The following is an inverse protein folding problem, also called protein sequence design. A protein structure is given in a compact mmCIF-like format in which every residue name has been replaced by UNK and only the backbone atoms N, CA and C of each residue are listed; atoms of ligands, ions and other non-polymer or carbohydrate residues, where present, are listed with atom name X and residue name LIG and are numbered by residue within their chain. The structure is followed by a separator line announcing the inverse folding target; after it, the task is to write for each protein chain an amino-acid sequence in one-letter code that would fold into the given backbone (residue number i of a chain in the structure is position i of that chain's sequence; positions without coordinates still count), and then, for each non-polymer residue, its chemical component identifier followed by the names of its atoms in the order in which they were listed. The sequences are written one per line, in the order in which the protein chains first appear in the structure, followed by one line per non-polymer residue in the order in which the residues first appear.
data_IF_748224450934
#
_entry.id   IF_748224450934
#
_cell.length_a   1.000
_cell.length_b   1.000
_cell.length_c   1.000
_cell.angle_alpha   90.00
_cell.angle_beta   90.00
_cell.angle_gamma   90.00
#
_symmetry.space_group_name_H-M   'P 1'
#
loop_
_entity.id
_entity.type
_entity.pdbx_description
1 polymer ?
#
# COMPACT_ATOMS: atom_id res chain seq x y z
N UNK A 1 14.30 -20.57 19.27
CA UNK A 1 12.93 -21.19 18.36
C UNK A 1 12.21 -19.89 17.15
N UNK A 2 12.34 -19.79 15.95
CA UNK A 2 12.18 -18.81 15.45
C UNK A 2 10.24 -18.87 15.21
N UNK A 3 9.58 -17.90 15.69
CA UNK A 3 8.12 -17.98 15.90
C UNK A 3 7.88 -18.08 14.27
N UNK A 4 6.92 -18.91 14.02
CA UNK A 4 6.69 -18.74 12.55
C UNK A 4 5.80 -17.41 11.98
N UNK A 5 5.92 -16.78 11.48
CA UNK A 5 4.80 -15.63 10.52
C UNK A 5 3.76 -15.61 10.88
N UNK A 6 3.25 -14.36 11.44
CA UNK A 6 1.83 -14.54 11.32
C UNK A 6 1.20 -14.54 10.40
N UNK A 7 -0.15 -15.45 9.92
CA UNK A 7 -0.76 -15.86 8.94
C UNK A 7 -1.84 -14.93 8.71
N UNK A 8 -2.01 -14.53 7.24
CA UNK A 8 -2.82 -13.82 7.02
C UNK A 8 -4.03 -14.70 6.02
N UNK A 9 -4.99 -14.73 6.15
CA UNK A 9 -6.02 -15.56 5.46
C UNK A 9 -7.21 -14.61 4.80
N UNK A 10 -7.43 -14.91 3.23
CA UNK A 10 -7.95 -14.08 2.40
C UNK A 10 -8.67 -15.01 1.86
N UNK A 11 -9.88 -14.87 1.66
CA UNK A 11 -11.13 -15.16 1.17
C UNK A 11 -10.87 -14.68 -0.37
N UNK A 12 -10.45 -15.62 -1.30
CA UNK A 12 -10.33 -15.54 -2.96
C UNK A 12 -11.52 -15.36 -3.71
N UNK A 13 -11.19 -13.99 -4.71
CA UNK A 13 -12.25 -14.05 -5.40
C UNK A 13 -12.71 -15.36 -6.26
N UNK A 14 -13.77 -14.95 -7.36
CA UNK A 14 -14.43 -15.86 -7.84
C UNK A 14 -13.52 -15.97 -9.26
N UNK A 15 -13.12 -15.51 -10.00
CA UNK A 15 -11.95 -14.99 -11.06
C UNK A 15 -11.01 -15.67 -10.66
N UNK A 16 -10.46 -15.86 -9.54
CA UNK A 16 -9.31 -16.37 -9.25
C UNK A 16 -7.99 -15.67 -9.42
N UNK A 17 -8.22 -14.24 -9.94
CA UNK A 17 -7.29 -13.00 -9.41
C UNK A 17 -6.29 -13.17 -8.07
N UNK A 18 -6.97 -12.92 -7.31
CA UNK A 18 -5.82 -12.59 -5.77
C UNK A 18 -4.90 -14.07 -6.14
N UNK A 19 -5.42 -15.30 -6.17
CA UNK A 19 -4.91 -16.37 -6.20
C UNK A 19 -4.27 -16.75 -6.67
N UNK A 20 -3.68 -16.03 -8.25
CA UNK A 20 -2.89 -15.89 -9.23
C UNK A 20 -2.00 -14.74 -8.71
N UNK A 21 -2.38 -13.67 -8.61
CA UNK A 21 -1.28 -12.75 -7.87
C UNK A 21 -0.16 -13.14 -6.76
N UNK A 22 -0.84 -14.19 -5.15
CA UNK A 22 -0.37 -14.69 -4.77
C UNK A 22 0.51 -15.72 -5.13
N UNK A 23 0.10 -16.53 -6.23
CA UNK A 23 1.09 -17.34 -6.40
C UNK A 23 2.28 -17.34 -7.15
N UNK A 24 1.74 -15.94 -8.05
CA UNK A 24 3.32 -15.11 -8.63
C UNK A 24 4.29 -14.94 -8.34
N UNK A 25 3.92 -14.15 -6.52
CA UNK A 25 4.28 -13.94 -5.50
C UNK A 25 5.35 -15.36 -4.93
N UNK A 26 5.02 -16.52 -5.00
CA UNK A 26 5.34 -17.61 -4.53
C UNK A 26 7.18 -17.65 -5.00
N UNK A 27 7.19 -17.23 -6.02
CA UNK A 27 7.92 -17.44 -7.05
C UNK A 27 9.25 -16.89 -7.10
N UNK A 28 8.39 -15.01 -7.03
CA UNK A 28 9.51 -14.05 -6.81
C UNK A 28 10.32 -13.75 -5.74
N UNK A 29 10.63 -14.95 -4.50
CA UNK A 29 11.77 -14.95 -3.23
C UNK A 29 12.81 -15.71 -4.52
N UNK A 30 12.83 -16.39 -5.28
CA UNK A 30 14.05 -17.03 -5.77
C UNK A 30 14.83 -16.00 -6.65
N UNK A 31 13.83 -15.06 -7.48
CA UNK A 31 14.60 -14.14 -8.32
C UNK A 31 14.95 -12.37 -7.78
N UNK A 32 13.87 -12.46 -6.61
CA UNK A 32 14.16 -10.76 -5.95
C UNK A 32 13.83 -11.01 -4.38
N UNK A 33 15.11 -11.60 -3.66
CA UNK A 33 15.08 -11.71 -2.45
C UNK A 33 14.67 -10.80 -1.46
N UNK A 34 14.92 -9.59 -1.94
CA UNK A 34 14.82 -8.32 -0.91
C UNK A 34 13.81 -7.28 -1.17
N UNK A 35 12.58 -7.90 -1.20
CA UNK A 35 11.30 -6.95 -1.75
C UNK A 35 10.41 -6.67 -0.67
N UNK A 36 9.68 -5.55 -0.67
CA UNK A 36 8.02 -5.71 0.49
C UNK A 36 7.19 -5.07 -0.49
N UNK A 37 6.16 -6.75 -0.32
CA UNK A 37 4.74 -5.90 -1.08
C UNK A 37 4.10 -4.75 -0.48
N UNK A 38 3.80 -4.35 -1.59
CA UNK A 38 3.14 -2.61 -1.47
C UNK A 38 1.78 -2.80 -1.99
N UNK A 39 1.21 -1.41 -2.23
CA UNK A 39 0.29 -1.32 -3.14
C UNK A 39 -1.40 -1.67 -2.76
N UNK A 40 -1.92 -2.13 -3.70
CA UNK A 40 -3.73 -2.71 -4.12
C UNK A 40 -3.41 -4.05 -3.19
N UNK A 41 -2.65 -4.61 -3.77
CA UNK A 41 -2.87 -6.45 -2.96
C UNK A 41 -2.03 -6.32 -2.15
N UNK A 42 -1.25 -5.41 -1.10
CA UNK A 42 -0.88 -5.12 0.27
C UNK A 42 -1.79 -4.95 0.97
N UNK A 43 -2.79 -3.97 0.18
CA UNK A 43 -3.79 -3.40 1.21
C UNK A 43 -4.97 -4.67 1.49
N UNK A 44 -5.79 -5.41 0.22
CA UNK A 44 -6.41 -6.36 0.07
C UNK A 44 -5.67 -7.10 1.69
N UNK A 45 -4.61 -7.95 1.41
CA UNK A 45 -4.05 -8.58 2.21
C UNK A 45 -4.13 -8.18 3.95
N UNK A 46 -3.97 -6.71 3.92
CA UNK A 46 -4.34 -6.48 5.65
C UNK A 46 -5.42 -6.53 5.81
N UNK A 47 -6.66 -5.74 4.85
CA UNK A 47 -7.69 -5.92 5.04
C UNK A 47 -8.83 -7.39 5.33
N UNK A 48 -7.93 -8.36 5.02
CA UNK A 48 -8.51 -9.55 5.02
C UNK A 48 -9.62 -10.13 3.92
N UNK A 49 -9.67 -8.87 2.96
CA UNK A 49 -11.04 -9.11 1.50
C UNK A 49 -10.32 -8.40 0.52
N UNK A 50 -11.19 -8.94 -0.51
CA UNK A 50 -11.05 -8.12 -2.05
C UNK A 50 -12.66 -7.66 -1.94
N UNK A 51 -11.51 -5.96 -1.32
CA UNK A 51 -12.56 -4.90 -1.37
C UNK A 51 -13.14 -4.48 -3.07
N UNK A 52 -12.02 -4.33 -3.64
CA UNK A 52 -11.88 -4.17 -4.75
C UNK A 52 -10.95 -4.84 -5.65
N UNK A 53 -10.78 -4.80 -6.90
CA UNK A 53 -9.86 -5.28 -8.23
C UNK A 53 -8.55 -4.87 -8.01
N UNK A 54 -7.52 -5.63 -7.82
CA UNK A 54 -6.27 -5.48 -8.62
C UNK A 54 -5.45 -6.01 -9.56
N UNK A 55 -4.77 -5.92 -10.23
CA UNK A 55 -4.29 -6.48 -11.42
C UNK A 55 -2.85 -7.00 -11.47
N UNK A 56 -2.21 -5.88 -10.62
CA UNK A 56 -0.55 -5.78 -10.29
C UNK A 56 -0.20 -6.05 -8.94
N UNK A 57 1.16 -6.13 -9.11
CA UNK A 57 2.15 -6.75 -7.74
C UNK A 57 3.10 -5.21 -8.12
N UNK A 58 2.68 -4.34 -6.41
CA UNK A 58 3.08 -3.72 -6.45
C UNK A 58 4.44 -3.55 -5.75
N UNK A 59 5.75 -3.70 -5.44
CA UNK A 59 6.71 -3.81 -4.81
C UNK A 59 7.96 -3.28 -4.48
N UNK A 60 8.47 -2.81 -3.70
CA UNK A 60 9.34 -1.68 -2.97
C UNK A 60 10.74 -2.49 -2.71
N UNK A 61 12.07 -2.00 -3.34
CA UNK A 61 12.76 -2.68 -3.33
C UNK A 61 14.15 -1.34 -3.20
N UNK A 62 15.00 -1.78 -2.02
CA UNK A 62 16.56 -1.32 -1.89
C UNK A 62 17.13 -1.36 -2.83
N UNK A 63 17.94 -0.27 -3.64
CA UNK A 63 18.56 -0.11 -3.96
C UNK A 63 19.69 0.79 -3.73
N UNK A 64 21.27 0.84 -3.59
CA UNK A 64 22.04 1.71 -3.63
C UNK A 64 21.93 3.20 -4.54
N UNK A 65 21.58 3.23 -5.19
CA UNK A 65 21.75 3.88 -6.61
C UNK A 65 20.03 5.06 -6.89
N UNK A 66 18.87 4.27 -5.70
CA UNK A 66 17.62 4.44 -6.03
C UNK A 66 16.29 4.02 -7.51
N UNK A 67 17.76 3.28 -8.13
CA UNK A 67 16.65 2.88 -9.01
C UNK A 67 16.37 1.68 -8.92
N UNK A 68 15.43 0.94 -9.85
CA UNK A 68 14.75 -0.38 -10.13
C UNK A 68 15.48 -1.20 -10.69
N UNK A 69 16.50 -0.75 -11.77
CA UNK A 69 17.27 -1.42 -12.98
C UNK A 69 17.63 -2.72 -12.81
N UNK A 70 18.44 -3.10 -11.72
CA UNK A 70 18.61 -3.93 -10.92
C UNK A 70 17.83 -5.18 -10.92
N UNK A 71 16.71 -4.41 -10.11
CA UNK A 71 15.72 -5.49 -9.64
C UNK A 71 14.75 -6.14 -11.16
N UNK A 72 14.88 -5.13 -11.87
CA UNK A 72 13.82 -5.59 -13.09
C UNK A 72 15.16 -6.85 -13.86
N UNK A 73 16.14 -6.06 -14.15
CA UNK A 73 17.29 -7.16 -14.67
C UNK A 73 17.44 -8.70 -14.41
N UNK A 74 17.11 -8.91 -12.73
CA UNK A 74 16.50 -9.64 -12.10
C UNK A 74 15.82 -10.75 -12.67
N UNK A 75 14.39 -10.37 -12.77
CA UNK A 75 13.33 -10.94 -12.84
C UNK A 75 13.21 -11.05 -14.63
N UNK A 76 13.93 -10.17 -15.21
CA UNK A 76 14.07 -10.39 -16.98
C UNK A 76 15.23 -11.66 -17.16
N UNK A 77 16.32 -11.64 -16.56
CA UNK A 77 17.34 -13.13 -16.28
C UNK A 77 16.46 -13.80 -15.72
N UNK A 78 15.22 -14.15 -14.86
CA UNK A 78 14.21 -15.22 -14.32
C UNK A 78 13.62 -15.55 -15.54
N UNK A 79 13.09 -14.92 -16.81
CA UNK A 79 12.57 -15.52 -17.94
C UNK A 79 11.16 -13.66 -17.92
N UNK A 80 11.14 -12.99 -17.07
CA UNK A 80 9.82 -12.16 -17.23
C UNK A 80 10.32 -10.90 -18.35
N UNK A 81 9.23 -10.64 -19.18
CA UNK A 81 9.54 -9.36 -19.82
C UNK A 81 9.46 -8.47 -19.01
N UNK A 82 10.03 -7.78 -19.25
CA UNK A 82 10.34 -5.88 -18.99
C UNK A 82 8.93 -4.97 -19.44
N UNK A 83 8.57 -4.44 -18.06
CA UNK A 83 7.72 -3.42 -18.62
C UNK A 83 8.08 -1.66 -18.33
N UNK A 84 7.49 -1.20 -18.48
CA UNK A 84 7.86 0.51 -18.13
C UNK A 84 7.87 0.81 -16.59
N UNK A 85 7.45 0.48 -15.79
CA UNK A 85 8.12 0.29 -14.42
C UNK A 85 8.79 -1.09 -13.69
N UNK A 86 8.47 -2.15 -14.41
CA UNK A 86 9.21 -3.48 -13.53
C UNK A 86 8.83 -4.73 -14.41
N UNK A 87 8.46 -5.37 -14.41
CA UNK A 87 8.06 -6.77 -15.36
C UNK A 87 7.16 -7.60 -15.51
N UNK A 88 6.58 -8.50 -16.30
CA UNK A 88 5.69 -9.22 -16.25
C UNK A 88 6.10 -10.39 -16.10
N UNK A 89 5.95 -11.22 -15.31
CA UNK A 89 6.28 -12.28 -14.72
C UNK A 89 5.17 -13.54 -14.55
N UNK A 90 5.18 -14.47 -15.18
CA UNK A 90 4.41 -15.37 -15.63
C UNK A 90 2.51 -15.14 -15.67
N UNK A 91 2.61 -14.09 -16.78
CA UNK A 91 1.56 -12.84 -16.89
C UNK A 91 1.07 -12.07 -16.06
N UNK A 92 1.32 -11.69 -14.48
CA UNK A 92 1.22 -10.90 -13.75
C UNK A 92 1.88 -9.61 -13.67
N UNK A 93 1.60 -8.32 -14.33
CA UNK A 93 2.60 -7.48 -14.02
C UNK A 93 3.06 -6.87 -12.44
N UNK A 94 4.15 -6.82 -12.85
CA UNK A 94 4.80 -6.51 -10.80
C UNK A 94 5.92 -5.32 -11.13
N UNK A 95 4.83 -4.20 -10.53
CA UNK A 95 5.72 -2.54 -10.55
C UNK A 95 6.82 -2.51 -9.56
N UNK A 96 7.61 -2.26 -9.70
CA UNK A 96 8.88 -2.27 -8.87
C UNK A 96 9.29 -0.65 -8.90
N UNK A 97 9.80 -0.22 -7.43
CA UNK A 97 9.56 0.63 -6.56
C UNK A 97 10.94 1.13 -6.00
N UNK A 98 11.75 1.54 -6.43
CA UNK A 98 13.10 0.98 -6.16
C UNK A 98 13.35 2.67 -5.11
N UNK A 99 13.71 2.40 -3.83
CA UNK A 99 14.09 3.24 -2.49
C UNK A 99 15.54 2.84 -2.23
N UNK A 100 16.05 3.83 -1.66
CA UNK A 100 17.58 3.74 -1.48
C UNK A 100 18.16 4.68 0.03
N UNK A 101 19.92 4.99 0.17
CA UNK A 101 20.04 6.26 0.94
C UNK A 101 20.40 7.68 0.34
N UNK A 102 18.98 7.84 0.71
CA UNK A 102 19.13 9.44 0.63
C UNK A 102 19.59 10.12 1.53
N UNK A 103 21.12 11.41 1.17
CA UNK A 103 21.28 12.11 2.05
C UNK A 103 19.90 13.50 2.75
N UNK A 104 20.44 13.99 3.55
CA UNK A 104 18.94 14.72 4.44
C UNK A 104 19.36 15.72 3.40
N UNK A 105 20.38 16.56 2.99
CA UNK A 105 20.55 17.64 2.37
C UNK A 105 19.60 16.75 0.63
N UNK A 106 20.00 16.03 0.06
CA UNK A 106 19.18 16.11 -1.02
C UNK A 106 17.40 15.62 -0.83
N UNK A 107 17.10 15.04 0.33
CA UNK A 107 15.74 15.31 0.52
C UNK A 107 15.33 16.61 0.79
N UNK A 108 16.17 17.45 1.95
CA UNK A 108 15.36 18.96 2.02
C UNK A 108 15.36 19.78 0.75
N UNK A 109 16.10 19.66 -0.33
CA UNK A 109 15.92 20.05 -1.42
C UNK A 109 14.49 19.85 -2.29
N UNK A 110 13.94 18.89 -1.82
CA UNK A 110 12.53 18.51 -2.47
C UNK A 110 11.58 19.22 -2.48
N UNK A 111 10.38 19.22 -3.34
CA UNK A 111 9.17 19.68 -2.56
C UNK A 111 8.80 18.60 -1.16
N UNK A 112 7.34 19.23 -0.25
CA UNK A 112 6.84 18.12 0.54
C UNK A 112 6.03 17.47 0.10
N UNK A 113 5.40 16.65 -1.23
CA UNK A 113 4.82 15.91 -1.79
C UNK A 113 6.15 14.90 -2.43
N UNK A 114 7.13 15.23 -3.01
CA UNK A 114 8.42 14.51 -2.90
C UNK A 114 9.39 14.00 -2.09
N UNK A 115 9.72 14.57 -1.12
CA UNK A 115 9.64 14.33 0.40
C UNK A 115 9.15 13.18 1.08
N UNK A 116 7.79 13.29 1.08
CA UNK A 116 6.55 12.45 1.43
C UNK A 116 6.50 10.61 0.93
N UNK A 117 6.69 11.52 -0.76
CA UNK A 117 6.58 9.71 -1.33
C UNK A 117 7.96 9.33 -0.80
N UNK A 118 8.83 9.85 -1.34
CA UNK A 118 10.35 8.83 -0.70
C UNK A 118 10.13 8.28 0.56
N UNK A 119 9.66 8.93 1.36
CA UNK A 119 10.20 8.87 3.18
C UNK A 119 8.79 7.45 3.18
N UNK A 120 7.91 7.54 2.54
CA UNK A 120 6.84 6.68 3.11
C UNK A 120 7.18 5.38 2.21
N UNK A 121 7.86 5.35 0.93
CA UNK A 121 8.45 3.75 0.34
C UNK A 121 9.42 3.28 1.36
N UNK A 122 10.26 4.66 1.66
CA UNK A 122 11.80 4.02 2.50
C UNK A 122 11.00 3.19 3.71
N UNK A 123 10.15 3.72 4.77
CA UNK A 123 9.42 3.48 5.56
C UNK A 123 8.94 2.42 5.49
N UNK A 124 8.08 1.87 4.32
CA UNK A 124 7.26 0.95 3.77
C UNK A 124 8.52 -0.46 4.36
N UNK A 125 9.73 -0.14 3.32
CA UNK A 125 10.84 -0.91 3.28
C UNK A 125 11.13 -1.55 4.41
N UNK A 126 11.38 -0.61 5.65
CA UNK A 126 12.29 -0.88 6.77
C UNK A 126 11.54 -1.32 7.73
N UNK A 127 9.66 -1.12 7.62
CA UNK A 127 8.91 -1.27 8.66
C UNK A 127 8.46 -2.74 8.36
N UNK A 128 8.64 -3.07 7.48
CA UNK A 128 7.98 -4.35 6.82
C UNK A 128 7.87 -5.55 7.88
N UNK A 129 6.50 -6.21 7.63
CA UNK A 129 6.59 -7.57 8.66
C UNK A 129 6.95 -8.94 7.82
N UNK A 130 7.70 -9.84 8.04
CA UNK A 130 6.87 -11.16 7.80
C UNK A 130 5.80 -11.89 8.06
N UNK A 131 4.65 -11.96 6.57
CA UNK A 131 3.65 -12.48 7.12
C UNK A 131 3.64 -14.18 6.21
N UNK A 132 2.83 -14.85 6.60
CA UNK A 132 2.41 -15.67 5.59
C UNK A 132 0.93 -15.74 4.65
N UNK A 133 0.77 -15.35 3.74
CA UNK A 133 -0.48 -15.48 2.41
C UNK A 133 -0.71 -16.28 2.74
N UNK A 134 -2.26 -17.04 3.09
CA UNK A 134 -3.32 -17.75 2.34
C UNK A 134 -4.38 -17.64 2.01
N UNK A 135 -4.73 -18.24 0.44
CA UNK A 135 -5.88 -17.42 -0.14
C UNK A 135 -6.55 -18.86 -0.58
N UNK A 136 -7.90 -18.51 0.04
CA UNK A 136 -8.71 -19.64 0.00
C UNK A 136 -9.89 -19.77 -0.59
N UNK A 137 -10.69 -20.50 -1.02
CA UNK A 137 -11.87 -20.36 -1.27
C UNK A 137 -13.03 -21.56 -0.37
N UNK A 138 -13.99 -21.66 -0.94
CA UNK A 138 -14.95 -23.07 -0.55
C UNK A 138 -14.35 -24.20 -0.76
N UNK A 139 -13.34 -24.37 -1.98
CA UNK A 139 -12.47 -26.08 -2.43
C UNK A 139 -11.44 -26.16 -1.63
N UNK A 140 -10.98 -25.24 -0.38
CA UNK A 140 -9.81 -25.01 -0.08
C UNK A 140 -8.81 -23.98 -0.71
N UNK A 141 -7.53 -24.19 -0.09
CA UNK A 141 -6.88 -23.57 -0.41
C UNK A 141 -5.86 -23.71 -1.48
N UNK A 142 -5.69 -22.12 -2.24
CA UNK A 142 -5.50 -22.14 -4.07
C UNK A 142 -4.00 -21.65 -3.67
N UNK A 143 -3.66 -20.53 -2.84
CA UNK A 143 -2.21 -19.92 -2.80
C UNK A 143 -1.69 -19.93 -1.73
N UNK A 144 -0.16 -19.96 -0.95
CA UNK A 144 0.07 -19.58 -0.05
C UNK A 144 1.80 -19.03 -0.48
N UNK A 145 2.33 -18.03 0.39
CA UNK A 145 3.49 -17.55 0.61
C UNK A 145 3.86 -16.84 1.54
N UNK A 146 5.23 -16.86 1.35
CA UNK A 146 5.70 -15.55 2.70
C UNK A 146 6.18 -14.88 2.06
N UNK A 147 5.86 -13.33 2.70
CA UNK A 147 6.36 -12.13 2.23
C UNK A 147 6.64 -11.40 3.25
N UNK A 148 7.93 -10.34 2.94
CA UNK A 148 7.84 -8.84 3.51
C UNK A 148 6.60 -8.44 3.56
N UNK A 149 5.84 -7.51 3.90
CA UNK A 149 4.05 -7.24 3.95
C UNK A 149 4.73 -5.55 4.51
N UNK A 150 4.20 -4.33 3.74
CA UNK A 150 4.59 -2.91 4.59
C UNK A 150 3.07 -2.99 5.50
N UNK A 151 3.56 -2.39 6.68
CA UNK A 151 2.37 -2.49 7.61
C UNK A 151 1.27 -1.40 7.16
N UNK A 152 0.42 -1.49 7.95
CA UNK A 152 -0.61 -0.49 7.34
C UNK A 152 -0.70 1.11 7.75
N UNK A 153 0.48 1.68 8.31
CA UNK A 153 0.81 2.90 8.53
C UNK A 153 1.42 3.37 7.47
N UNK A 154 2.28 2.51 6.76
CA UNK A 154 3.22 2.78 5.79
C UNK A 154 2.36 2.65 4.46
N UNK A 155 1.27 1.45 4.50
CA UNK A 155 0.84 2.01 3.50
C UNK A 155 -0.39 3.34 3.27
N UNK A 156 -1.09 3.35 4.35
CA UNK A 156 -1.68 4.52 4.26
C UNK A 156 -0.94 5.97 4.28
N UNK A 157 1.07 5.84 4.51
CA UNK A 157 1.81 7.22 4.03
C UNK A 157 1.68 6.97 2.43
N UNK A 158 2.23 6.02 1.91
CA UNK A 158 2.04 6.08 0.20
C UNK A 158 1.26 6.28 -0.55
N UNK A 159 -0.31 6.07 0.31
CA UNK A 159 -1.50 6.14 -0.61
C UNK A 159 -1.51 7.82 -0.77
N UNK A 160 -1.27 8.33 0.74
CA UNK A 160 -1.80 9.75 0.61
C UNK A 160 -0.43 10.60 -0.13
N UNK A 161 0.74 9.84 -0.11
CA UNK A 161 1.65 10.51 -1.38
C UNK A 161 1.70 10.67 -2.57
N UNK A 162 0.60 9.33 -2.98
CA UNK A 162 0.47 9.04 -4.47
C UNK A 162 -1.02 9.50 -4.88
N UNK A 163 -2.30 10.09 -3.77
CA UNK A 163 -3.00 10.72 -4.76
C UNK A 163 -3.12 12.02 -5.14
N UNK A 164 -2.09 13.01 -5.09
CA UNK A 164 -1.74 14.27 -5.37
C UNK A 164 -0.80 14.06 -7.01
N UNK A 165 -0.19 13.17 -7.19
CA UNK A 165 -0.01 12.78 -8.40
C UNK A 165 -0.82 11.98 -9.01
N UNK A 166 -2.14 11.62 -8.88
CA UNK A 166 -2.75 10.95 -9.98
C UNK A 166 -3.73 11.81 -10.14
N UNK A 167 -3.88 13.00 -9.66
CA UNK A 167 -5.11 13.97 -9.94
C UNK A 167 -5.53 14.17 -11.06
N UNK A 168 -5.08 14.39 -11.88
CA UNK A 168 -5.41 14.69 -13.46
C UNK A 168 -5.36 13.40 -14.30
N UNK A 169 -4.02 12.48 -13.96
CA UNK A 169 -3.75 11.23 -15.38
C UNK A 169 -4.37 10.01 -14.85
N UNK A 170 -4.82 9.63 -13.76
CA UNK A 170 -5.65 8.09 -13.34
C UNK A 170 -6.81 9.09 -12.38
N UNK A 171 -7.87 9.54 -12.25
CA UNK A 171 -8.93 9.63 -11.48
C UNK A 171 -9.29 8.28 -10.93
N UNK A 172 -9.40 7.39 -11.17
CA UNK A 172 -10.11 5.76 -11.08
C UNK A 172 -8.61 5.17 -9.91
N UNK A 173 -7.84 5.69 -10.13
CA UNK A 173 -6.80 5.18 -9.35
C UNK A 173 -6.57 5.94 -7.80
N UNK A 174 -7.19 7.46 -7.97
CA UNK A 174 -7.36 7.94 -6.95
C UNK A 174 -8.27 7.82 -5.97
N UNK A 175 -8.79 7.08 -6.94
CA UNK A 175 -10.73 6.60 -5.84
C UNK A 175 -9.80 5.50 -5.29
N UNK A 176 -9.80 4.55 -5.65
CA UNK A 176 -9.23 3.07 -5.15
C UNK A 176 -8.03 3.82 -4.50
N UNK A 177 -7.05 4.56 -4.36
CA UNK A 177 -5.96 4.96 -3.16
C UNK A 177 -7.05 5.50 -2.09
N UNK A 178 -8.14 6.11 -2.39
CA UNK A 178 -8.63 6.91 -1.11
C UNK A 178 -9.71 5.77 -0.46
N UNK A 179 -10.19 4.86 -0.88
CA UNK A 179 -11.05 3.87 -0.25
C UNK A 179 -9.67 3.02 0.15
N UNK A 180 -8.76 3.01 -0.33
CA UNK A 180 -7.58 1.65 0.46
C UNK A 180 -7.77 2.39 1.70
N UNK A 181 -7.06 4.08 1.94
CA UNK A 181 -6.87 4.90 3.13
C UNK A 181 -8.36 4.47 3.98
N UNK A 182 -9.37 4.85 3.33
CA UNK A 182 -10.58 4.53 4.28
C UNK A 182 -10.78 3.28 4.79
N UNK A 183 -10.65 1.81 4.01
CA UNK A 183 -10.33 0.66 4.70
C UNK A 183 -9.33 0.58 5.86
N UNK A 184 -8.23 0.98 5.64
CA UNK A 184 -7.09 0.65 6.51
C UNK A 184 -7.85 1.54 7.80
N UNK A 185 -7.91 2.37 7.80
CA UNK A 185 -8.49 3.61 8.91
C UNK A 185 -9.22 2.50 10.16
N UNK A 186 -10.65 2.28 9.00
CA UNK A 186 -11.45 1.18 9.18
C UNK A 186 -11.28 0.03 10.31
N UNK A 187 -10.32 -0.48 9.67
CA UNK A 187 -9.78 -1.95 10.27
C UNK A 187 -8.35 -2.05 11.44
N UNK A 188 -7.74 -0.62 10.94
CA UNK A 188 -6.61 -0.60 12.14
C UNK A 188 -6.43 0.02 13.11
N UNK A 189 -7.41 1.56 12.84
CA UNK A 189 -7.56 2.60 13.85
C UNK A 189 -8.85 2.37 14.71
N UNK A 190 -9.14 0.83 15.00
CA UNK A 190 -9.91 0.76 16.16
C UNK A 190 -9.97 1.14 17.74
N UNK A 191 -8.46 0.88 18.08
CA UNK A 191 -8.13 1.35 19.37
C UNK A 191 -6.86 2.02 19.41
N UNK A 192 -6.57 2.66 17.89
CA UNK A 192 -5.72 4.22 17.74
C UNK A 192 -4.47 3.62 17.17
N UNK A 193 -4.45 2.19 17.00
CA UNK A 193 -3.35 1.71 16.96
C UNK A 193 -2.43 1.95 15.61
N UNK A 194 -3.33 2.64 14.36
CA UNK A 194 -2.74 2.97 13.17
C UNK A 194 -2.12 4.52 13.50
N UNK A 195 -3.43 4.89 14.43
CA UNK A 195 -2.82 6.82 14.58
C UNK A 195 -1.55 6.60 15.21
N UNK A 196 -0.86 5.64 16.34
CA UNK A 196 -0.01 5.53 16.65
C UNK A 196 1.05 5.36 16.09
N UNK A 197 0.96 4.33 14.87
CA UNK A 197 1.97 3.99 13.98
C UNK A 197 2.02 4.82 13.13
N UNK A 198 1.06 5.62 12.61
CA UNK A 198 1.19 6.95 12.08
C UNK A 198 2.50 8.10 12.39
N UNK A 199 1.72 8.30 14.16
CA UNK A 199 2.77 9.49 14.80
C UNK A 199 4.10 8.84 15.17
N UNK A 200 4.26 7.59 14.83
CA UNK A 200 5.95 6.98 14.80
C UNK A 200 6.75 7.07 13.44
N UNK A 201 6.10 7.68 12.71
CA UNK A 201 6.49 7.58 11.26
C UNK A 201 8.08 8.13 11.20
N UNK A 202 8.61 8.50 10.45
CA UNK A 202 10.15 8.97 10.77
C UNK A 202 10.01 10.33 9.97
N UNK A 203 11.09 11.24 10.55
CA UNK A 203 11.00 12.53 10.27
C UNK A 203 9.36 13.58 10.41
N UNK A 204 9.09 13.85 9.43
CA UNK A 204 8.04 14.57 9.65
C UNK A 204 6.89 14.66 8.79
N UNK A 205 7.15 13.06 8.30
CA UNK A 205 6.14 12.42 7.59
C UNK A 205 4.64 12.22 8.71
N UNK A 206 5.29 11.75 9.72
CA UNK A 206 3.86 11.91 11.09
C UNK A 206 2.59 13.19 10.66
N UNK A 207 3.31 14.13 11.18
CA UNK A 207 2.73 15.14 11.21
C UNK A 207 2.14 15.97 9.52
N UNK A 208 2.82 15.31 8.21
CA UNK A 208 2.44 15.35 6.76
C UNK A 208 1.34 14.49 6.69
N UNK A 209 1.51 13.38 7.37
CA UNK A 209 -0.14 12.19 6.90
C UNK A 209 -1.34 12.54 7.74
N UNK A 210 -1.04 13.38 8.99
CA UNK A 210 -1.88 14.25 9.84
C UNK A 210 -2.71 15.21 8.95
N UNK A 211 -2.11 16.35 8.74
CA UNK A 211 -2.29 16.74 7.40
C UNK A 211 -3.11 16.60 6.12
N UNK A 212 -2.76 15.52 5.51
CA UNK A 212 -3.63 14.95 4.66
C UNK A 212 -4.74 14.29 4.82
N UNK A 213 -4.73 13.67 5.82
CA UNK A 213 -6.10 12.86 6.57
C UNK A 213 -6.94 13.86 6.87
N UNK A 214 -6.58 15.03 7.69
CA UNK A 214 -7.43 15.99 7.62
C UNK A 214 -8.23 16.50 6.49
N UNK A 215 -6.86 17.18 5.30
CA UNK A 215 -7.46 17.67 4.77
C UNK A 215 -8.85 16.85 3.67
N UNK A 216 -8.53 15.39 3.09
CA UNK A 216 -9.18 14.34 2.36
C UNK A 216 -10.44 14.48 3.16
N UNK A 217 -10.41 13.55 4.36
CA UNK A 217 -11.37 13.05 5.19
C UNK A 217 -11.95 13.94 5.89
N UNK A 218 -12.14 14.87 6.47
CA UNK A 218 -12.77 15.99 7.12
C UNK A 218 -12.67 17.07 6.35
N UNK A 219 -12.18 18.28 5.79
CA UNK A 219 -12.16 19.63 4.63
C UNK A 219 -12.67 19.18 3.77
N UNK A 220 -12.14 18.16 3.52
CA UNK A 220 -12.81 17.98 1.71
C UNK A 220 -13.71 16.30 1.52
N UNK A 221 -14.31 16.22 2.63
CA UNK A 221 -14.95 15.08 2.78
C UNK A 221 -15.89 14.48 1.57
N UNK A 222 -16.55 15.67 1.31
CA UNK A 222 -17.75 16.07 -0.02
C UNK A 222 -17.36 15.83 -1.13
N UNK A 223 -15.83 16.39 -1.78
CA UNK A 223 -15.04 16.54 -2.78
C UNK A 223 -14.44 14.81 -3.07
N UNK A 224 -14.31 14.10 -2.15
CA UNK A 224 -13.74 13.16 -1.79
C UNK A 224 -14.56 12.13 -2.17
N UNK A 225 -15.75 12.20 -1.07
CA UNK A 225 -17.15 11.40 -1.70
C UNK A 225 -17.33 11.08 -3.05
N UNK A 226 -17.17 12.51 -3.84
CA UNK A 226 -17.72 12.52 -5.19
C UNK A 226 -16.65 11.98 -5.93
N UNK A 227 -15.31 11.60 -5.77
CA UNK A 227 -14.46 11.05 -6.46
C UNK A 227 -14.72 9.56 -6.65
N UNK A 228 -15.18 9.13 -4.99
CA UNK A 228 -15.89 8.02 -4.94
C UNK A 228 -17.07 7.07 -5.64
N UNK A 229 -17.82 8.12 -5.81
CA UNK A 229 -18.88 8.07 -6.24
C UNK A 229 -19.12 7.81 -8.05
N UNK A 230 -18.03 8.95 -8.18
CA UNK A 230 -17.70 9.21 -9.76
C UNK A 230 -16.85 7.94 -10.97
N UNK A 231 -15.80 7.42 -9.89
CA UNK A 231 -14.60 6.55 -10.24
C UNK A 231 -14.65 5.37 -10.12
N UNK A 232 -15.40 5.31 -8.76
CA UNK A 232 -14.99 4.20 -8.32
C UNK A 232 -16.32 2.61 -8.21
N UNK A 233 -15.78 1.54 -7.61
CA UNK A 233 -16.40 0.33 -8.10
C UNK A 233 -17.75 0.26 -6.86
N UNK A 234 -19.00 -0.52 -7.27
CA UNK A 234 -20.49 0.09 -6.29
C UNK A 234 -19.71 -0.12 -4.54
N UNK A 235 -18.79 -0.84 -4.30
CA UNK A 235 -18.71 -1.05 -2.83
C UNK A 235 -17.40 0.70 -2.53
N UNK A 236 -17.00 1.19 -3.58
CA UNK A 236 -16.38 2.49 -2.93
C UNK A 236 -17.87 3.47 -3.32
N UNK A 237 -18.48 3.50 -4.23
CA UNK A 237 -19.79 4.59 -4.13
C UNK A 237 -20.71 4.38 -3.01
N UNK A 238 -20.79 3.34 -2.24
CA UNK A 238 -21.42 3.29 -1.16
C UNK A 238 -20.66 4.42 -0.45
N UNK A 239 -19.80 4.68 -0.31
CA UNK A 239 -19.02 5.37 1.07
C UNK A 239 -19.26 6.93 0.58
N UNK A 240 -20.10 7.44 1.35
CA UNK A 240 -20.85 8.39 1.52
C UNK A 240 -19.72 9.87 2.11
N UNK A 241 -19.78 11.06 2.39
CA UNK A 241 -19.08 11.96 2.82
C UNK A 241 -19.03 11.86 4.60
N UNK A 242 -19.89 11.51 4.73
CA UNK A 242 -20.20 11.88 6.40
C UNK A 242 -19.53 10.42 6.88
N UNK A 243 -19.57 9.10 6.25
CA UNK A 243 -18.52 8.03 6.75
C UNK A 243 -17.20 8.33 6.36
N UNK A 244 -16.69 8.96 5.09
CA UNK A 244 -15.21 9.59 5.76
C UNK A 244 -14.66 10.16 6.57
N UNK A 245 -15.96 11.46 6.62
CA UNK A 245 -15.67 12.81 8.08
C UNK A 245 -15.71 12.07 9.57
N UNK A 246 -16.16 11.10 9.53
CA UNK A 246 -16.45 10.26 11.18
C UNK A 246 -15.15 9.29 10.84
N UNK A 247 -14.68 9.16 10.08
CA UNK A 247 -13.74 7.84 9.81
C UNK A 247 -12.37 8.86 10.10
N UNK A 248 -11.99 10.09 9.50
CA UNK A 248 -11.33 10.89 9.41
C UNK A 248 -10.89 11.75 10.71
N UNK A 249 -12.34 12.06 11.65
CA UNK A 249 -12.32 12.61 12.64
C UNK A 249 -11.61 11.92 14.01
N UNK A 250 -11.99 10.77 13.67
CA UNK A 250 -11.30 9.47 14.65
C UNK A 250 -9.80 9.82 14.39
N UNK A 251 -9.33 9.35 13.24
CA UNK A 251 -7.70 9.13 13.34
C UNK A 251 -7.13 10.43 13.52
N UNK A 252 -7.53 11.33 13.42
CA UNK A 252 -6.92 12.52 13.60
C UNK A 252 -6.78 13.02 14.62
N UNK A 253 -8.20 12.91 15.76
CA UNK A 253 -7.88 12.81 16.68
C UNK A 253 -6.99 12.09 17.98
N UNK A 254 -7.03 10.58 17.67
CA UNK A 254 -5.94 9.53 18.07
C UNK A 254 -5.33 10.17 17.97
N UNK A 255 -4.22 10.37 16.33
CA UNK A 255 -2.82 11.09 16.29
C UNK A 255 -2.80 12.11 16.78
N UNK A 256 -3.76 13.23 17.54
CA UNK A 256 -3.50 14.25 18.61
C UNK A 256 -3.36 13.95 19.81
N UNK A 257 -3.72 12.69 20.02
CA UNK A 257 -3.29 12.15 21.62
C UNK A 257 -1.88 11.70 22.09
N UNK A 258 -1.58 10.63 20.59
CA UNK A 258 0.01 9.84 21.02
C UNK A 258 0.77 10.99 20.48
N UNK A 259 1.15 12.27 20.52
CA UNK A 259 2.15 12.80 20.21
C UNK A 259 1.88 13.93 21.65
N UNK A 260 1.30 13.36 22.51
CA UNK A 260 1.25 14.12 23.90
C UNK A 260 1.82 13.24 25.08
#
# INVERSE_FOLDING_TARGET
MVSQPPELSIQGDDDGVVANLVSALADLPAAMPDYVLVGGLAVIVRVAGAHRVTRDVDAVTWSPDGTNDAAIAVLVDAGAERTVNGARFEGVEIDIIATGDFSEDDVVALDEYDRAFIGSHRWAFDSAEQVQIVVFTRDGVQASTAVSLATPSALVAMKLGAIPRRKLTNPAKRASDLYDIYRLVQVFNRRGELAAGLGAAPHDLGPWCQGQLRGLLVYQAERSALWLATEGSPAMQAVGAEALRAVGEVIVEDMNRSVR
#
